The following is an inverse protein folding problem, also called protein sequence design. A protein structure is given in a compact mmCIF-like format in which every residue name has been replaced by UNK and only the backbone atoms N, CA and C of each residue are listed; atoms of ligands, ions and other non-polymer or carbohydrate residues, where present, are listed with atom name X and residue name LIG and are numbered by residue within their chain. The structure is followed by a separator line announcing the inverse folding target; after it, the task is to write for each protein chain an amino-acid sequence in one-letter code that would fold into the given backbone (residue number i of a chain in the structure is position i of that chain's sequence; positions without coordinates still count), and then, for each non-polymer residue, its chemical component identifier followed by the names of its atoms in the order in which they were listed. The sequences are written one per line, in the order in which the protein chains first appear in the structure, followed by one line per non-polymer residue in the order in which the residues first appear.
data_IF_615317611326
#
_entry.id   IF_615317611326
#
_cell.length_a   1.000
_cell.length_b   1.000
_cell.length_c   1.000
_cell.angle_alpha   90.00
_cell.angle_beta   90.00
_cell.angle_gamma   90.00
#
_symmetry.space_group_name_H-M   'P 1'
#
loop_
_entity.id
_entity.type
_entity.pdbx_description
1 polymer ?
#
# COMPACT_ATOMS: atom_id res chain seq x y z
N UNK A 1 3.70 5.09 7.66
CA UNK A 1 2.64 3.83 7.18
C UNK A 1 2.76 3.82 5.22
N UNK A 2 2.68 5.04 4.72
CA UNK A 2 3.38 5.45 3.57
C UNK A 2 4.59 4.54 3.53
N UNK A 3 5.45 4.56 3.98
CA UNK A 3 6.97 3.55 3.78
C UNK A 3 7.34 2.22 3.91
N UNK A 4 5.72 2.07 4.64
CA UNK A 4 5.79 0.43 4.59
C UNK A 4 4.87 0.08 3.25
N UNK A 5 3.78 0.32 3.19
CA UNK A 5 2.79 0.25 1.71
C UNK A 5 4.17 0.40 1.20
N UNK A 6 4.92 1.67 0.41
CA UNK A 6 5.61 1.80 -0.73
C UNK A 6 6.89 0.53 -1.03
N UNK A 7 7.12 0.20 0.13
CA UNK A 7 8.16 -1.05 0.17
C UNK A 7 7.62 -2.22 0.00
N UNK A 8 6.13 -2.59 0.49
CA UNK A 8 5.47 -3.56 -0.01
C UNK A 8 4.75 -3.99 -1.37
N UNK A 9 4.32 -2.18 -1.58
CA UNK A 9 4.10 -2.21 -3.28
C UNK A 9 5.55 -2.84 -4.27
N UNK A 10 6.35 -3.35 -3.90
CA UNK A 10 7.39 -3.11 -5.03
C UNK A 10 7.06 -4.21 -6.12
N UNK A 11 6.65 -3.57 -6.79
CA UNK A 11 6.18 -3.89 -8.26
C UNK A 11 7.39 -4.96 -8.95
N UNK A 12 7.02 -6.11 -9.37
CA UNK A 12 7.92 -6.88 -10.23
C UNK A 12 8.98 -6.75 -10.93
N UNK A 13 8.82 -5.15 -11.72
CA UNK A 13 8.69 -4.33 -13.14
C UNK A 13 9.53 -3.58 -13.00
N UNK A 14 10.41 -2.61 -12.58
CA UNK A 14 10.90 -1.15 -11.90
C UNK A 14 10.71 -0.10 -13.46
N UNK A 15 11.18 -0.56 -14.68
CA UNK A 15 11.14 0.09 -15.80
C UNK A 15 10.00 0.94 -15.98
N UNK A 16 8.67 0.47 -15.71
CA UNK A 16 7.59 0.93 -16.17
C UNK A 16 6.63 1.34 -14.90
N UNK A 17 6.50 1.26 -13.56
CA UNK A 17 5.94 1.42 -12.34
C UNK A 17 7.31 1.52 -11.19
N UNK A 18 7.02 2.51 -11.02
CA UNK A 18 7.67 2.74 -9.44
C UNK A 18 6.85 3.66 -8.40
N UNK A 19 7.13 2.88 -7.25
CA UNK A 19 6.38 3.36 -5.87
C UNK A 19 7.20 3.49 -4.89
N UNK A 20 7.11 5.06 -4.23
CA UNK A 20 7.92 5.54 -3.38
C UNK A 20 7.11 6.40 -2.15
N UNK A 21 7.76 6.35 -0.80
CA UNK A 21 6.97 7.27 0.07
C UNK A 21 7.47 8.60 0.08
N UNK A 22 6.68 9.65 -0.03
CA UNK A 22 7.39 10.81 0.72
C UNK A 22 6.48 12.07 1.66
N UNK A 23 6.62 11.46 2.81
CA UNK A 23 6.24 11.67 4.39
C UNK A 23 5.26 11.13 4.27
N UNK A 24 4.07 11.27 4.27
CA UNK A 24 2.71 11.09 4.81
C UNK A 24 1.87 9.95 2.97
N UNK A 25 2.55 10.91 2.56
CA UNK A 25 1.86 10.60 1.05
C UNK A 25 3.14 8.88 0.13
N UNK A 26 1.90 8.32 -0.20
CA UNK A 26 2.19 7.38 -1.38
C UNK A 26 2.68 8.43 -2.64
N UNK A 27 3.65 8.19 -3.22
CA UNK A 27 3.95 8.83 -4.92
C UNK A 27 4.20 7.27 -5.65
N UNK A 28 3.47 6.84 -6.88
CA UNK A 28 3.44 5.69 -7.68
C UNK A 28 3.57 6.85 -8.95
N UNK A 29 4.18 6.44 -9.98
CA UNK A 29 4.66 6.88 -10.87
C UNK A 29 4.56 5.78 -12.03
N UNK A 30 3.77 5.94 -13.12
CA UNK A 30 3.45 4.92 -14.08
C UNK A 30 3.68 5.29 -15.59
N UNK A 31 4.77 4.61 -16.17
CA UNK A 31 4.87 5.26 -17.72
C UNK A 31 4.58 3.83 -18.74
N UNK A 32 4.07 4.48 -19.55
CA UNK A 32 3.82 3.69 -20.83
C UNK A 32 3.11 4.58 -22.14
N UNK A 33 3.36 3.52 -23.09
CA UNK A 33 2.94 4.31 -23.94
C UNK A 33 1.09 4.15 -24.79
N UNK A 34 0.69 3.35 -24.11
CA UNK A 34 -0.51 3.18 -24.13
C UNK A 34 -1.65 3.19 -23.09
N UNK A 35 -2.68 4.11 -22.92
CA UNK A 35 -3.47 4.85 -22.52
C UNK A 35 -4.41 3.34 -21.65
N UNK A 36 -5.11 2.50 -22.25
CA UNK A 36 -5.02 1.13 -21.49
C UNK A 36 -4.28 0.43 -20.97
N UNK A 37 -2.94 0.55 -21.05
CA UNK A 37 -1.97 0.08 -19.97
C UNK A 37 -1.86 0.69 -18.61
N UNK A 38 -2.56 2.00 -19.27
CA UNK A 38 -2.13 3.35 -18.01
C UNK A 38 -3.46 2.85 -16.59
N UNK A 39 -4.46 2.89 -17.70
CA UNK A 39 -6.16 2.23 -16.63
C UNK A 39 -5.90 1.30 -15.69
N UNK A 40 -5.04 -0.06 -16.82
CA UNK A 40 -4.99 -1.27 -16.05
C UNK A 40 -3.96 -1.38 -14.61
N UNK A 41 -2.91 -0.34 -14.72
CA UNK A 41 -2.11 -0.39 -14.10
C UNK A 41 -3.00 -0.08 -12.53
N UNK A 42 -3.10 1.42 -13.05
CA UNK A 42 -4.23 2.18 -12.09
C UNK A 42 -4.69 1.51 -11.26
N UNK A 43 -5.71 0.69 -11.91
CA UNK A 43 -6.71 -0.46 -11.36
C UNK A 43 -6.00 -1.71 -10.13
N UNK A 44 -4.87 -2.27 -10.77
CA UNK A 44 -4.11 -3.12 -10.01
C UNK A 44 -3.60 -2.39 -8.69
N UNK A 45 -2.85 -1.14 -8.94
CA UNK A 45 -2.64 -0.05 -7.47
C UNK A 45 -3.49 -0.34 -6.66
N UNK A 46 -4.88 0.88 -7.05
CA UNK A 46 -5.76 1.24 -6.24
C UNK A 46 -6.10 -0.25 -5.67
N UNK A 47 -6.67 -1.48 -6.59
CA UNK A 47 -7.13 -3.18 -5.70
C UNK A 47 -5.74 -3.39 -4.39
N UNK A 48 -4.16 -3.33 -5.05
CA UNK A 48 -3.56 -3.85 -4.17
C UNK A 48 -3.61 -2.72 -3.12
N UNK A 49 -3.47 -1.22 -2.81
CA UNK A 49 -4.14 -0.47 -1.92
C UNK A 49 -5.07 -0.61 -1.13
N UNK A 50 -5.97 -0.76 -1.52
CA UNK A 50 -7.48 -1.11 -0.48
C UNK A 50 -7.67 -2.39 0.22
N UNK A 51 -6.69 -3.68 -0.36
CA UNK A 51 -6.21 -4.87 0.13
C UNK A 51 -5.66 -4.30 1.60
N UNK A 52 -4.11 -3.82 1.14
CA UNK A 52 -3.50 -3.01 2.68
C UNK A 52 -3.38 -2.14 2.91
N UNK A 53 -4.45 -1.23 3.21
CA UNK A 53 -5.35 -0.75 4.20
C UNK A 53 -6.15 -1.25 4.83
N UNK A 54 -7.40 -2.34 4.62
CA UNK A 54 -8.05 -3.40 5.32
C UNK A 54 -6.99 -4.40 5.87
N UNK A 55 -5.66 -4.69 5.42
CA UNK A 55 -5.17 -5.50 6.48
C UNK A 55 -4.69 -4.59 7.81
N UNK A 56 -3.92 -3.67 7.04
CA UNK A 56 -3.49 -2.00 8.17
C UNK A 56 -4.32 -2.27 9.14
N UNK A 57 -5.91 -1.75 8.98
CA UNK A 57 -6.73 -1.87 10.14
C UNK A 57 -7.38 -2.70 11.03
N UNK A 58 -7.20 -4.13 10.44
CA UNK A 58 -7.33 -5.35 11.14
C UNK A 58 -6.16 -5.43 12.18
N UNK A 59 -5.41 -4.90 11.38
CA UNK A 59 -3.69 -4.78 12.63
C UNK A 59 -3.87 -4.16 13.54
N UNK A 60 -3.98 -2.99 13.50
CA UNK A 60 -4.65 -2.05 14.23
C UNK A 60 -5.46 -2.69 15.66
N UNK A 61 -6.58 -3.43 15.32
CA UNK A 61 -7.69 -3.51 16.22
C UNK A 61 -7.31 -4.49 16.82
N UNK A 62 -6.37 -5.51 16.21
CA UNK A 62 -5.63 -6.80 16.65
C UNK A 62 -4.70 -6.21 17.87
N UNK A 63 -3.84 -5.56 17.62
CA UNK A 63 -3.12 -4.59 18.49
C UNK A 63 -3.74 -3.71 19.59
N UNK A 64 -4.80 -3.27 19.31
CA UNK A 64 -5.63 -2.03 20.42
C UNK A 64 -6.54 -3.59 21.53
N UNK A 65 -6.74 -4.80 21.02
CA UNK A 65 -7.05 -5.50 21.81
C UNK A 65 -6.18 -6.95 22.46
N UNK A 66 -5.09 -6.44 21.52
CA UNK A 66 -3.51 -7.25 22.84
C UNK A 66 -3.63 -6.02 23.89
N UNK A 67 -2.80 -4.88 23.96
CA UNK A 67 -3.14 -4.13 24.72
C UNK A 67 -4.00 -3.97 26.07
N UNK A 68 -5.12 -4.20 25.51
CA UNK A 68 -5.95 -4.40 26.54
C UNK A 68 -6.30 -5.18 27.64
N UNK A 69 -5.53 -6.43 27.14
CA UNK A 69 -5.10 -7.69 27.51
C UNK A 69 -3.89 -7.54 28.63
N UNK A 70 -2.96 -7.04 28.48
CA UNK A 70 -2.20 -6.71 29.00
C UNK A 70 -2.03 -5.56 29.93
N UNK A 71 -3.13 -4.67 30.25
CA UNK A 71 -3.39 -3.56 30.99
C UNK A 71 -4.05 -3.79 31.72
N UNK A 72 -5.15 -5.28 31.72
CA UNK A 72 -5.75 -6.26 32.73
C UNK A 72 -5.29 -7.07 33.29
N UNK A 73 -3.74 -7.07 33.36
CA UNK A 73 -2.90 -8.18 34.30
C UNK A 73 -1.97 -7.32 34.62
#
# INVERSE_FOLDING_TARGET
MAEIIAKALRVDDPEWCESRSEGEKLKVRIETKKVESLISACEDYFRTLRVALEVICLDKHLNYRGQLNEDLL
#
